data_IF_732928181719
#
_entry.id   IF_732928181719
#
_cell.length_a   1.000
_cell.length_b   1.000
_cell.length_c   1.000
_cell.angle_alpha   90.00
_cell.angle_beta   90.00
_cell.angle_gamma   90.00
#
_symmetry.space_group_name_H-M   'P 1'
#
loop_
_entity.id
_entity.type
_entity.pdbx_description
1 polymer ?
#
# COMPACT_ATOMS: atom_id res chain seq x y z
N UNK A 1 -22.68 3.78 12.45
CA UNK A 1 -22.48 4.87 12.10
C UNK A 1 -21.43 5.97 12.54
N UNK A 2 -20.49 5.99 12.18
CA UNK A 2 -19.56 7.14 12.65
C UNK A 2 -19.90 8.00 12.78
N UNK A 3 -19.67 9.22 13.82
CA UNK A 3 -20.21 10.15 14.18
C UNK A 3 -19.46 11.20 13.06
N UNK A 4 -20.51 11.97 12.62
CA UNK A 4 -20.86 13.23 11.35
C UNK A 4 -19.78 14.01 12.20
N UNK A 5 -18.37 13.87 11.62
CA UNK A 5 -17.57 15.25 12.13
C UNK A 5 -17.75 16.18 11.63
N UNK A 6 -18.22 17.54 12.81
CA UNK A 6 -19.18 18.82 12.87
C UNK A 6 -17.27 19.50 12.17
N UNK A 7 -18.47 20.52 11.13
CA UNK A 7 -17.38 21.15 10.15
C UNK A 7 -16.49 22.12 10.59
N UNK A 8 -16.49 21.87 11.71
CA UNK A 8 -15.32 22.95 12.24
C UNK A 8 -14.05 22.45 11.74
N UNK A 9 -13.99 20.85 11.72
CA UNK A 9 -12.29 20.37 11.53
C UNK A 9 -12.15 19.99 10.09
N UNK A 10 -12.96 20.35 8.89
CA UNK A 10 -12.67 20.00 7.54
C UNK A 10 -11.57 20.68 6.87
N UNK A 11 -10.53 20.37 6.66
CA UNK A 11 -9.53 21.26 5.79
C UNK A 11 -9.50 21.66 4.66
N UNK A 12 -9.70 22.33 3.90
CA UNK A 12 -9.96 23.06 2.33
C UNK A 12 -9.36 22.04 1.62
N UNK A 13 -9.90 21.22 0.62
CA UNK A 13 -9.25 20.09 0.16
C UNK A 13 -10.01 20.26 -1.16
N UNK A 14 -8.81 19.65 -2.28
CA UNK A 14 -9.01 19.63 -3.49
C UNK A 14 -10.77 18.98 -4.20
N UNK A 15 -11.38 19.06 -4.76
CA UNK A 15 -11.89 18.42 -5.50
C UNK A 15 -13.45 18.68 -4.28
N UNK A 16 -13.46 19.69 -4.38
CA UNK A 16 -15.08 19.49 -3.04
C UNK A 16 -16.49 19.12 -3.45
N UNK A 17 -16.29 18.74 -4.82
CA UNK A 17 -17.59 17.93 -5.64
C UNK A 17 -17.35 16.47 -5.72
N UNK A 18 -16.00 16.01 -5.29
CA UNK A 18 -15.86 14.41 -5.67
C UNK A 18 -14.55 13.81 -4.74
N UNK A 19 -14.97 13.03 -4.25
CA UNK A 19 -13.65 12.49 -3.62
C UNK A 19 -12.14 12.13 -4.27
N UNK A 20 -11.07 11.86 -3.56
CA UNK A 20 -10.03 11.11 -3.81
C UNK A 20 -9.43 10.03 -4.03
N UNK A 21 -8.82 9.75 -5.06
CA UNK A 21 -8.50 8.00 -4.73
C UNK A 21 -6.65 8.00 -4.71
N UNK A 22 -6.24 7.76 -3.59
CA UNK A 22 -4.53 7.37 -2.91
C UNK A 22 -3.91 6.14 -3.76
N UNK A 23 -3.78 6.01 -4.85
CA UNK A 23 -3.12 5.06 -5.70
C UNK A 23 -2.14 4.14 -4.45
N UNK A 24 -1.40 4.87 -3.86
CA UNK A 24 -0.04 4.55 -2.96
C UNK A 24 0.05 4.97 -1.85
N UNK A 25 -0.28 3.71 -1.29
CA UNK A 25 0.19 3.71 0.66
C UNK A 25 0.43 2.65 1.32
N UNK A 26 1.53 2.88 2.32
CA UNK A 26 1.67 1.86 2.86
C UNK A 26 0.85 1.56 4.24
N UNK A 27 0.81 0.05 4.62
CA UNK A 27 0.52 -0.17 5.99
C UNK A 27 1.48 0.38 6.70
N UNK A 28 1.31 1.28 7.54
CA UNK A 28 2.13 2.18 8.24
C UNK A 28 1.15 2.77 9.84
N UNK A 29 1.51 1.08 9.86
CA UNK A 29 0.48 1.06 11.70
C UNK A 29 1.88 0.71 12.14
N UNK A 30 1.63 0.88 14.04
CA UNK A 30 2.88 0.21 14.88
C UNK A 30 2.85 -1.16 14.79
N UNK A 31 1.54 -2.04 14.27
CA UNK A 31 2.01 -3.40 14.20
C UNK A 31 3.08 -4.03 12.96
N UNK A 32 2.24 -3.03 11.65
CA UNK A 32 3.51 -3.43 10.77
C UNK A 32 5.03 -2.89 10.77
N UNK A 33 5.40 -1.90 11.57
CA UNK A 33 6.59 -1.42 11.41
C UNK A 33 7.36 -2.62 12.35
N UNK A 34 6.74 -3.10 13.37
CA UNK A 34 7.25 -4.21 14.33
C UNK A 34 7.20 -5.55 13.46
N UNK A 35 6.14 -5.72 12.39
CA UNK A 35 6.24 -7.44 11.90
C UNK A 35 7.20 -7.35 10.56
N UNK A 36 8.09 -6.68 10.37
CA UNK A 36 9.00 -6.79 9.08
C UNK A 36 8.17 -6.52 7.84
N UNK A 37 6.86 -5.56 8.16
CA UNK A 37 6.34 -5.78 6.94
C UNK A 37 6.51 -4.50 6.54
N UNK A 38 7.43 -3.64 6.84
CA UNK A 38 8.41 -2.38 5.98
C UNK A 38 10.11 -2.73 6.23
N UNK A 39 10.26 -1.96 5.14
CA UNK A 39 11.45 -2.11 4.98
C UNK A 39 12.34 -0.51 4.78
N UNK A 40 11.72 0.29 6.33
CA UNK A 40 11.98 1.62 6.53
C UNK A 40 12.42 1.77 7.99
N UNK A 41 13.71 2.00 8.79
CA UNK A 41 14.03 2.13 10.11
C UNK A 41 13.51 3.80 10.53
N UNK A 42 14.34 3.74 12.05
CA UNK A 42 13.93 5.16 12.43
C UNK A 42 14.92 5.98 11.65
N UNK A 43 15.94 5.73 11.28
CA UNK A 43 17.04 6.96 10.54
C UNK A 43 16.24 7.24 9.54
N UNK A 44 15.96 6.28 8.52
CA UNK A 44 15.46 6.46 7.22
C UNK A 44 14.06 7.50 7.31
N UNK A 45 13.10 7.07 8.29
CA UNK A 45 11.77 8.04 8.53
C UNK A 45 12.31 9.40 8.38
N UNK A 46 13.22 9.64 9.55
CA UNK A 46 14.10 11.10 9.64
C UNK A 46 14.77 11.92 8.75
N UNK A 47 15.28 10.93 7.95
CA UNK A 47 16.02 11.73 6.46
C UNK A 47 15.01 11.56 5.55
N UNK A 48 13.73 10.91 5.30
CA UNK A 48 12.30 11.18 4.54
C UNK A 48 11.84 12.22 5.06
N UNK A 49 11.97 13.24 6.34
CA UNK A 49 10.87 14.09 6.78
C UNK A 49 9.97 13.55 7.20
N UNK A 50 9.75 11.92 7.57
CA UNK A 50 8.44 11.65 8.26
C UNK A 50 8.26 12.64 9.74
N UNK A 51 6.83 13.44 9.82
CA UNK A 51 6.39 14.00 10.62
C UNK A 51 6.90 13.15 11.84
N UNK A 52 7.46 13.74 13.00
CA UNK A 52 7.62 13.32 14.73
C UNK A 52 6.72 12.74 14.79
N UNK A 53 5.42 12.30 14.82
CA UNK A 53 4.27 12.20 15.50
C UNK A 53 3.78 11.04 14.85
N UNK A 54 3.84 10.95 13.26
CA UNK A 54 3.99 9.69 12.34
C UNK A 54 5.23 8.22 12.65
N UNK A 55 5.89 9.10 13.46
CA UNK A 55 7.36 8.31 12.93
C UNK A 55 7.48 6.47 13.56
N UNK A 56 6.62 6.51 14.39
CA UNK A 56 6.06 5.54 14.93
C UNK A 56 5.03 4.93 14.90
N UNK A 57 4.35 4.99 13.16
CA UNK A 57 3.18 4.49 12.99
C UNK A 57 1.80 5.63 13.10
N UNK A 58 0.73 5.47 12.54
CA UNK A 58 -0.52 5.37 12.41
C UNK A 58 -1.75 4.46 12.28
N UNK A 59 -2.20 4.39 13.27
CA UNK A 59 -3.75 3.07 13.22
C UNK A 59 -4.29 3.24 12.23
N UNK A 60 -4.82 2.25 12.19
CA UNK A 60 -5.53 1.90 10.92
C UNK A 60 -6.66 3.05 11.28
N UNK A 61 -7.36 3.23 12.24
CA UNK A 61 -8.79 4.52 12.71
C UNK A 61 -8.07 5.74 12.64
N UNK A 62 -6.80 5.73 12.95
CA UNK A 62 -6.43 7.41 12.86
C UNK A 62 -6.02 7.76 11.51
N UNK A 63 -5.31 6.90 10.58
CA UNK A 63 -5.32 7.16 9.23
C UNK A 63 -7.11 7.26 8.50
N UNK A 64 -7.85 6.51 8.92
CA UNK A 64 -9.15 6.85 8.58
C UNK A 64 -9.73 7.93 8.33
N UNK A 65 -9.26 8.48 9.85
CA UNK A 65 -10.35 9.91 10.44
C UNK A 65 -8.69 11.34 9.43
N UNK A 66 -7.61 10.84 8.99
CA UNK A 66 -6.82 11.69 8.32
C UNK A 66 -7.57 11.92 6.92
N UNK A 67 -8.12 10.31 6.31
CA UNK A 67 -8.43 10.38 4.75
C UNK A 67 -9.89 11.29 4.57
N UNK A 68 -10.99 10.98 5.57
CA UNK A 68 -11.90 12.02 5.90
C UNK A 68 -11.82 13.40 6.13
N UNK A 69 -10.95 13.80 6.90
CA UNK A 69 -10.66 15.49 6.88
C UNK A 69 -9.76 15.81 5.40
N UNK A 70 -9.23 15.07 5.08
CA UNK A 70 -8.85 15.44 3.74
C UNK A 70 -9.21 15.11 2.28
N UNK A 71 -10.73 14.69 2.42
CA UNK A 71 -11.23 14.39 1.22
C UNK A 71 -11.19 12.87 0.28
N UNK A 72 -10.40 11.85 1.48
CA UNK A 72 -9.72 11.03 0.75
C UNK A 72 -11.00 9.78 0.73
N UNK A 73 -11.70 9.69 -0.24
CA UNK A 73 -12.50 8.33 -0.28
C UNK A 73 -12.26 6.59 -0.09
N UNK A 74 -10.94 6.70 -0.80
CA UNK A 74 -10.29 5.63 -1.25
C UNK A 74 -9.05 5.73 -1.03
N UNK A 75 -8.01 4.75 -0.67
CA UNK A 75 -6.32 4.05 -0.41
C UNK A 75 -6.31 3.04 -1.17
N UNK A 76 -5.32 2.35 -1.73
CA UNK A 76 -4.65 1.07 -2.41
C UNK A 76 -3.58 0.75 -1.37
N UNK A 77 -3.61 0.07 -1.07
CA UNK A 77 -2.40 -0.89 -0.19
C UNK A 77 -1.80 -1.17 -1.06
N UNK A 78 -0.46 -0.95 -0.54
CA UNK A 78 0.68 -1.56 -1.48
C UNK A 78 1.13 -2.40 -1.22
N UNK A 79 0.84 -3.67 -1.79
CA UNK A 79 1.31 -5.44 -1.32
C UNK A 79 3.00 -5.05 -1.51
N UNK A 80 3.54 -4.78 -0.53
CA UNK A 80 4.87 -4.65 -0.76
C UNK A 80 5.91 -5.87 -0.52
N UNK A 81 6.54 -6.27 -1.63
CA UNK A 81 7.54 -7.15 -1.68
C UNK A 81 8.99 -6.68 -2.08
N UNK A 82 9.50 -6.20 -0.62
CA UNK A 82 10.89 -5.43 -0.96
C UNK A 82 12.18 -6.42 0.16
N UNK A 83 13.10 -6.04 -1.17
CA UNK A 83 14.60 -7.47 -0.80
C UNK A 83 14.27 -8.61 -1.38
N UNK A 84 16.00 -9.30 -0.85
CA UNK A 84 16.18 -10.12 -0.34
C UNK A 84 15.61 -10.82 0.71
N UNK A 85 14.38 -12.20 0.75
CA UNK A 85 13.92 -12.42 2.16
C UNK A 85 15.43 -13.19 3.32
N UNK A 86 16.66 -13.14 2.91
CA UNK A 86 17.69 -13.72 3.06
C UNK A 86 18.32 -12.41 3.87
N UNK A 87 17.91 -10.75 3.56
CA UNK A 87 18.89 -9.66 3.68
C UNK A 87 17.81 -9.12 5.06
N UNK A 88 18.90 -8.93 6.11
CA UNK A 88 18.33 -8.03 7.14
C UNK A 88 17.81 -6.64 6.58
N UNK A 89 16.26 -6.14 7.13
CA UNK A 89 15.48 -5.03 6.50
C UNK A 89 14.93 -5.19 5.16
N UNK A 90 14.65 -6.80 4.61
CA UNK A 90 13.30 -7.33 3.64
C UNK A 90 12.24 -6.89 4.34
N UNK A 91 11.43 -6.58 3.53
CA UNK A 91 10.04 -6.31 3.91
C UNK A 91 9.32 -7.14 2.75
N UNK A 92 8.13 -8.12 3.52
CA UNK A 92 7.00 -8.66 3.00
C UNK A 92 5.47 -8.73 3.30
N UNK A 93 4.45 -8.35 3.09
CA UNK A 93 3.50 -7.95 3.46
C UNK A 93 2.91 -9.56 2.83
N UNK A 94 2.17 -10.16 4.41
CA UNK A 94 1.81 -11.10 4.00
C UNK A 94 0.03 -11.38 3.50
N UNK A 95 0.15 -11.51 2.70
CA UNK A 95 -1.24 -11.35 1.54
C UNK A 95 -1.14 -12.66 0.69
N UNK A 96 -2.15 -13.32 0.83
CA UNK A 96 -2.04 -14.55 0.08
C UNK A 96 -2.77 -14.08 -1.13
N UNK A 97 -2.03 -14.53 -2.51
CA UNK A 97 -2.95 -14.63 -3.84
C UNK A 97 -3.68 -15.33 -4.24
N UNK A 98 -3.73 -16.56 -3.63
CA UNK A 98 -4.23 -17.79 -4.21
C UNK A 98 -5.85 -17.87 -3.62
N UNK A 99 -5.73 -17.12 -2.04
CA UNK A 99 -7.41 -16.86 -1.90
C UNK A 99 -8.07 -15.24 -2.00
N UNK A 100 -7.93 -14.56 -0.96
CA UNK A 100 -8.17 -13.36 -0.78
C UNK A 100 -7.50 -12.01 -2.00
N UNK A 101 -6.31 -12.13 -2.01
CA UNK A 101 -5.53 -11.03 -2.59
C UNK A 101 -5.24 -11.17 -4.06
N UNK A 102 -5.74 -12.61 -4.64
CA UNK A 102 -5.99 -12.29 -6.16
C UNK A 102 -6.88 -10.90 -6.77
N UNK A 103 -7.92 -11.10 -6.27
CA UNK A 103 -8.45 -9.86 -7.05
C UNK A 103 -8.75 -7.88 -6.20
N UNK A 104 -7.66 -8.17 -5.54
CA UNK A 104 -7.21 -7.28 -4.90
C UNK A 104 -5.99 -6.21 -5.08
N UNK A 105 -4.78 -7.01 -5.75
CA UNK A 105 -3.55 -6.23 -6.07
C UNK A 105 -3.25 -6.32 -7.52
N UNK A 106 -2.74 -5.15 -7.46
CA UNK A 106 -2.25 -4.89 -9.02
C UNK A 106 -0.57 -5.12 -9.56
N UNK A 107 -0.04 -5.44 -10.33
CA UNK A 107 1.50 -6.05 -10.45
C UNK A 107 2.05 -4.29 -10.23
N UNK A 108 3.20 -4.35 -9.83
CA UNK A 108 4.16 -3.12 -10.35
C UNK A 108 5.66 -3.41 -9.82
N UNK A 109 6.32 -2.65 -10.14
CA UNK A 109 7.67 -2.78 -10.53
C UNK A 109 8.66 -1.94 -9.67
N UNK A 110 8.08 -0.57 -9.18
CA UNK A 110 8.87 0.75 -8.89
C UNK A 110 9.88 1.38 -9.75
N UNK A 111 9.98 0.86 -10.85
CA UNK A 111 10.67 1.57 -11.87
C UNK A 111 11.32 2.95 -11.47
N UNK A 112 12.73 3.11 -11.31
CA UNK A 112 13.37 2.22 -12.03
C UNK A 112 14.71 1.80 -10.57
N UNK A 113 14.06 1.08 -9.53
CA UNK A 113 14.41 1.16 -8.21
C UNK A 113 14.67 -0.84 -8.28
N UNK A 114 13.67 -1.29 -9.11
CA UNK A 114 13.22 -3.14 -9.30
C UNK A 114 13.49 -3.08 -10.89
N UNK A 115 14.48 -4.03 -11.70
CA UNK A 115 14.29 -4.44 -12.78
C UNK A 115 13.47 -5.11 -12.89
N UNK A 116 12.75 -5.11 -14.24
CA UNK A 116 11.78 -5.82 -14.34
C UNK A 116 11.62 -6.91 -15.20
N UNK A 117 12.79 -7.31 -15.59
CA UNK A 117 13.24 -9.04 -16.11
C UNK A 117 13.75 -9.79 -14.70
N UNK A 118 14.28 -9.52 -13.57
CA UNK A 118 14.30 -9.76 -12.58
C UNK A 118 12.83 -10.15 -11.94
N UNK A 119 11.69 -9.23 -11.59
CA UNK A 119 10.73 -9.44 -11.25
C UNK A 119 9.57 -10.57 -11.74
N UNK A 120 9.67 -10.43 -13.23
CA UNK A 120 8.86 -11.56 -14.09
C UNK A 120 9.60 -12.31 -13.81
N UNK A 121 10.55 -13.14 -13.53
CA UNK A 121 11.62 -14.34 -13.11
C UNK A 121 11.18 -14.93 -12.10
N UNK A 122 11.23 -13.90 -10.81
CA UNK A 122 10.71 -14.18 -9.35
C UNK A 122 9.39 -14.59 -9.70
N UNK A 123 8.78 -13.69 -10.15
CA UNK A 123 6.99 -13.85 -10.16
C UNK A 123 7.27 -15.51 -11.44
N UNK A 124 7.38 -16.11 -11.87
CA UNK A 124 6.95 -16.68 -12.49
C UNK A 124 7.87 -18.50 -11.61
N UNK A 125 8.90 -18.05 -10.20
CA UNK A 125 8.75 -19.22 -9.46
C UNK A 125 8.13 -19.19 -8.10
N UNK A 126 6.79 -18.28 -8.28
CA UNK A 126 6.11 -18.00 -6.99
C UNK A 126 4.55 -18.63 -7.64
N UNK A 127 4.85 -19.88 -6.16
CA UNK A 127 3.42 -20.79 -6.01
C UNK A 127 2.01 -20.36 -6.04
N UNK A 128 1.34 -19.73 -7.44
CA UNK A 128 0.38 -18.90 -7.65
C UNK A 128 -0.46 -19.76 -8.83
N UNK A 129 -1.55 -20.28 -8.33
CA UNK A 129 -2.44 -21.14 -9.42
C UNK A 129 -2.65 -19.91 -10.34
N UNK A 130 -2.24 -20.42 -11.67
CA UNK A 130 -2.33 -19.90 -12.62
C UNK A 130 -3.56 -18.76 -12.52
N UNK A 131 -4.53 -19.07 -12.85
CA UNK A 131 -6.06 -17.98 -12.51
C UNK A 131 -5.65 -16.70 -11.33
N UNK A 132 -4.59 -16.96 -10.16
CA UNK A 132 -4.58 -15.76 -9.24
C UNK A 132 -2.91 -14.68 -10.02
N UNK A 133 -2.13 -15.41 -10.47
CA UNK A 133 -1.02 -15.20 -11.76
C UNK A 133 -1.54 -14.20 -12.48
N UNK A 134 -2.77 -14.59 -13.56
CA UNK A 134 -3.17 -13.93 -14.53
C UNK A 134 -3.72 -12.54 -13.70
N UNK A 135 -4.60 -12.78 -12.87
CA UNK A 135 -5.03 -11.80 -12.19
C UNK A 135 -3.85 -10.47 -11.54
N UNK A 136 -3.38 -10.99 -11.17
CA UNK A 136 -2.75 -10.10 -10.44
C UNK A 136 -1.62 -9.36 -11.28
N UNK A 137 -1.52 -10.14 -12.19
CA UNK A 137 -0.41 -9.55 -13.30
C UNK A 137 -0.73 -8.93 -14.54
N UNK A 138 -2.01 -8.80 -14.80
CA UNK A 138 -2.84 -8.56 -15.98
C UNK A 138 -4.53 -8.17 -15.54
N UNK A 139 -5.33 -9.12 -14.92
CA UNK A 139 -7.03 -8.79 -15.65
C UNK A 139 -8.01 -7.91 -14.67
N UNK A 140 -6.88 -7.24 -13.10
CA UNK A 140 -7.12 -6.52 -12.56
C UNK A 140 -6.71 -5.02 -12.69
N UNK A 141 -5.94 -5.06 -13.39
CA UNK A 141 -5.34 -4.05 -14.18
C UNK A 141 -6.36 -3.36 -15.39
N UNK A 142 -6.76 -4.25 -16.30
CA UNK A 142 -7.71 -4.63 -17.09
C UNK A 142 -9.46 -4.03 -16.57
N UNK A 143 -9.40 -4.48 -15.81
CA UNK A 143 -10.86 -4.32 -14.85
C UNK A 143 -11.01 -2.78 -14.15
N UNK A 144 -9.40 -2.37 -13.56
CA UNK A 144 -10.23 -1.89 -13.16
C UNK A 144 -9.84 -0.17 -14.05
N UNK A 145 -8.95 -0.01 -15.16
CA UNK A 145 -8.92 0.61 -16.18
C UNK A 145 -9.41 0.57 -16.89
N UNK A 146 -10.45 -0.49 -17.22
CA UNK A 146 -11.30 -0.33 -18.43
C UNK A 146 -10.50 -0.64 -20.00
N UNK A 147 -8.94 -1.22 -19.87
CA UNK A 147 -8.36 -1.72 -21.09
C UNK A 147 -8.64 -2.68 -21.89
#
# INVERSE_FOLDING_TARGET
>A
MPPELGEANRVQVAGEDYGASDIVINAFTPEALNSAWMSTDMQFREKARVKPEYRAGVSAAGYIEMMDRAGIERSLLVAQRSGDLRVQGSAHMLLDMNTFGQDKVLFGTDWPVVDPERVMVEVADIDWREGAKCKVLRDNALALFSL
#
